data_IF_865955610928
#
_entry.id   IF_865955610928
#
_cell.length_a   1.000
_cell.length_b   1.000
_cell.length_c   1.000
_cell.angle_alpha   90.00
_cell.angle_beta   90.00
_cell.angle_gamma   90.00
#
_symmetry.space_group_name_H-M   'P 1'
#
loop_
_entity.id
_entity.type
_entity.pdbx_description
1 polymer ?
#
# COMPACT_ATOMS: atom_id res chain seq x y z
N UNK A 1 -10.82 17.80 -1.51
CA UNK A 1 -10.22 16.98 -2.24
C UNK A 1 -9.64 15.38 -1.27
N UNK A 2 -9.50 14.38 -2.26
CA UNK A 2 -9.72 13.00 -1.31
C UNK A 2 -8.27 12.57 -1.38
N UNK A 3 -8.11 12.09 0.33
CA UNK A 3 -6.61 11.99 0.54
C UNK A 3 -5.94 10.54 0.53
N UNK A 4 -5.49 9.68 0.22
CA UNK A 4 -5.28 8.74 0.49
C UNK A 4 -3.99 8.45 0.47
N UNK A 5 -3.18 6.99 1.02
CA UNK A 5 -2.20 6.96 1.40
C UNK A 5 -1.95 5.33 0.50
N UNK A 6 -1.01 5.31 -0.16
CA UNK A 6 -0.57 3.92 -1.13
C UNK A 6 0.81 3.44 -1.13
N UNK A 7 0.44 1.88 -0.35
CA UNK A 7 1.42 0.93 -0.25
C UNK A 7 1.63 -0.25 -1.58
N UNK A 8 2.56 0.06 -1.90
CA UNK A 8 3.00 -0.83 -2.67
C UNK A 8 4.37 -1.82 -2.50
N UNK A 9 3.89 -3.20 -2.86
CA UNK A 9 4.83 -4.00 -2.07
C UNK A 9 4.94 -5.20 -3.06
N UNK A 10 6.29 -5.29 -3.67
CA UNK A 10 6.82 -6.64 -4.47
C UNK A 10 7.28 -7.31 -3.40
N UNK A 11 7.98 -8.39 -4.03
CA UNK A 11 8.30 -9.98 -3.82
C UNK A 11 7.65 -10.61 -3.11
N UNK A 12 8.36 -11.68 -2.66
CA UNK A 12 7.33 -12.87 -2.04
C UNK A 12 6.47 -12.80 -0.93
N UNK A 13 5.99 -13.66 -0.69
CA UNK A 13 5.09 -14.25 0.88
C UNK A 13 5.62 -13.34 1.73
N UNK A 14 6.42 -13.54 2.29
CA UNK A 14 7.11 -13.00 3.65
C UNK A 14 7.10 -12.04 3.55
N UNK A 15 7.39 -10.99 2.89
CA UNK A 15 7.45 -9.18 2.40
C UNK A 15 6.09 -8.85 2.84
N UNK A 16 5.27 -9.33 2.27
CA UNK A 16 3.70 -9.41 2.29
C UNK A 16 3.36 -9.40 3.67
N UNK A 17 3.86 -10.29 4.34
CA UNK A 17 3.59 -10.96 6.10
C UNK A 17 3.76 -9.42 6.97
N UNK A 18 5.64 -9.11 6.77
CA UNK A 18 5.81 -8.10 7.21
C UNK A 18 5.50 -6.79 6.86
N UNK A 19 4.99 -6.36 5.40
CA UNK A 19 4.46 -5.44 5.06
C UNK A 19 2.96 -5.47 6.14
N UNK A 20 2.23 -5.54 6.31
CA UNK A 20 0.93 -5.95 7.23
C UNK A 20 1.13 -5.18 8.39
N UNK A 21 2.08 -4.97 9.04
CA UNK A 21 2.53 -3.92 10.34
C UNK A 21 2.81 -2.61 9.72
N UNK A 22 3.50 -2.56 8.83
CA UNK A 22 3.94 -1.19 8.06
C UNK A 22 2.49 -0.65 7.43
N UNK A 23 1.67 -1.38 6.96
CA UNK A 23 0.14 -1.01 6.91
C UNK A 23 -0.50 -0.52 7.19
N UNK A 24 -0.24 -1.07 8.45
CA UNK A 24 -1.36 -0.53 9.86
C UNK A 24 -0.44 0.20 10.49
N UNK A 25 1.19 0.94 10.73
CA UNK A 25 1.84 1.75 11.07
C UNK A 25 0.81 3.18 10.04
N UNK A 26 1.28 2.76 8.94
CA UNK A 26 0.66 3.78 7.78
C UNK A 26 -0.64 4.54 8.42
N UNK A 27 -1.74 3.45 8.50
CA UNK A 27 -2.90 3.88 8.70
C UNK A 27 -2.59 4.73 10.11
N UNK A 28 -2.33 4.57 11.21
CA UNK A 28 -2.40 4.87 12.37
C UNK A 28 -1.38 6.44 11.91
N UNK A 29 -0.57 6.46 11.41
CA UNK A 29 -0.15 7.80 11.02
C UNK A 29 -0.31 9.03 10.15
N UNK A 30 -1.44 8.43 9.79
CA UNK A 30 -1.75 9.05 8.77
C UNK A 30 -3.69 8.57 8.44
N UNK A 31 -4.23 9.19 9.74
CA UNK A 31 -5.46 8.35 9.63
C UNK A 31 -6.60 8.93 8.96
N UNK A 32 -6.22 10.08 8.30
CA UNK A 32 -7.08 10.81 8.04
C UNK A 32 -7.55 10.62 5.75
N UNK A 33 -6.55 9.33 5.87
CA UNK A 33 -6.49 9.05 4.31
C UNK A 33 -6.83 7.67 4.71
N UNK A 34 -7.47 7.76 3.32
CA UNK A 34 -7.96 6.17 3.00
C UNK A 34 -6.41 5.21 2.72
N UNK A 35 -6.44 4.04 3.19
CA UNK A 35 -5.23 3.32 2.81
C UNK A 35 -5.68 2.47 1.23
N UNK A 36 -4.83 2.21 0.41
CA UNK A 36 -4.49 1.34 -0.42
C UNK A 36 -3.55 0.97 -0.78
N UNK A 37 -3.50 -0.54 -0.99
CA UNK A 37 -2.61 -1.37 -0.98
C UNK A 37 -2.46 -2.17 -2.93
N UNK A 38 -1.09 -2.20 -3.52
CA UNK A 38 -1.33 -2.78 -4.43
C UNK A 38 0.05 -3.49 -4.16
N UNK A 39 0.06 -4.70 -4.67
CA UNK A 39 0.63 -5.55 -4.03
C UNK A 39 0.53 -7.10 -4.73
N UNK A 40 1.90 -7.79 -4.71
CA UNK A 40 1.67 -9.44 -5.62
C UNK A 40 0.54 -10.53 -4.53
N UNK A 41 0.19 -10.36 -3.26
CA UNK A 41 -0.95 -11.12 -2.55
C UNK A 41 -1.71 -10.04 -1.87
N UNK A 42 -2.79 -9.99 -2.73
CA UNK A 42 -4.12 -9.24 -1.94
C UNK A 42 -4.70 -10.16 -1.00
N UNK A 43 -4.69 -11.49 -0.98
CA UNK A 43 -5.29 -11.94 0.23
C UNK A 43 -4.74 -11.90 1.14
N UNK A 44 -3.21 -11.15 1.79
CA UNK A 44 -2.75 -11.18 3.00
C UNK A 44 -3.55 -9.85 3.13
N UNK A 45 -4.46 -8.83 2.60
CA UNK A 45 -4.97 -7.48 2.82
C UNK A 45 -6.47 -7.96 3.28
N UNK A 46 -6.49 -8.58 2.33
CA UNK A 46 -8.44 -8.37 2.56
C UNK A 46 -9.33 -8.31 3.55
N UNK A 47 -8.62 -8.77 5.12
CA UNK A 47 -9.61 -8.92 6.03
C UNK A 47 -8.80 -8.03 6.91
N UNK A 48 -8.26 -6.86 6.72
CA UNK A 48 -7.97 -6.01 7.44
C UNK A 48 -8.59 -4.61 7.86
N UNK A 49 -9.32 -4.62 8.38
CA UNK A 49 -10.60 -3.33 8.57
C UNK A 49 -10.03 -1.70 8.21
N UNK A 50 -8.59 -2.00 8.31
CA UNK A 50 -8.31 -0.88 8.25
C UNK A 50 -7.71 -0.64 6.86
N UNK A 51 -7.60 -0.81 5.92
CA UNK A 51 -7.50 -1.37 4.10
C UNK A 51 -8.43 -0.91 3.70
N UNK A 52 -8.68 0.13 2.95
CA UNK A 52 -10.06 0.80 2.27
C UNK A 52 -9.95 -0.19 1.03
N UNK A 53 -8.84 -0.67 -0.29
CA UNK A 53 -8.60 -1.13 -0.64
C UNK A 53 -7.47 -2.01 -1.33
N UNK A 54 -7.34 -3.04 -1.68
CA UNK A 54 -6.21 -3.84 -1.96
C UNK A 54 -6.64 -4.18 -3.98
N UNK A 55 -5.06 -4.01 -4.26
CA UNK A 55 -5.41 -4.23 -5.77
C UNK A 55 -3.98 -5.18 -6.04
N UNK A 56 -4.39 -6.22 -6.95
CA UNK A 56 -2.95 -6.91 -7.43
C UNK A 56 -2.03 -5.86 -8.68
N UNK A 57 -0.99 -6.36 -8.25
CA UNK A 57 0.19 -5.82 -8.96
C UNK A 57 -0.06 -6.25 -10.82
N UNK A 58 -0.39 -5.22 -11.75
CA UNK A 58 -0.52 -5.48 -12.92
C UNK A 58 -2.02 -5.24 -13.26
N UNK A 59 -3.11 -5.45 -12.48
CA UNK A 59 -4.25 -5.34 -12.64
C UNK A 59 -5.15 -3.97 -11.99
N UNK A 60 -4.53 -2.92 -12.67
CA UNK A 60 -4.84 -1.60 -11.99
C UNK A 60 -5.55 -1.08 -12.96
N UNK A 61 -6.29 -1.24 -13.92
CA UNK A 61 -7.40 0.10 -14.69
C UNK A 61 -7.58 1.13 -14.08
N UNK A 62 -7.31 2.32 -14.53
CA UNK A 62 -7.89 3.56 -14.37
C UNK A 62 -7.27 4.29 -12.85
N UNK A 63 -6.11 3.62 -12.17
CA UNK A 63 -5.62 3.44 -11.22
C UNK A 63 -5.56 4.63 -10.64
N UNK A 64 -4.45 5.21 -11.80
CA UNK A 64 -3.86 6.51 -11.74
C UNK A 64 -4.97 7.65 -11.88
N UNK A 65 -6.12 7.75 -12.75
CA UNK A 65 -7.08 8.37 -12.65
C UNK A 65 -8.32 8.52 -11.14
N UNK A 66 -7.96 7.14 -10.51
CA UNK A 66 -8.91 7.05 -9.29
C UNK A 66 -7.94 7.48 -8.09
N UNK A 67 -6.98 7.46 -8.06
CA UNK A 67 -6.52 7.31 -7.02
C UNK A 67 -4.50 8.68 -6.95
N UNK A 68 -4.50 8.85 -8.12
CA UNK A 68 -3.18 9.89 -8.63
C UNK A 68 -3.47 11.08 -8.75
N UNK A 69 -4.17 11.28 -10.09
CA UNK A 69 -4.75 12.46 -10.60
C UNK A 69 -5.66 13.34 -9.79
N UNK A 70 -5.15 14.17 -9.77
CA UNK A 70 -6.06 15.37 -8.90
C UNK A 70 -6.43 15.57 -7.22
N UNK A 71 -5.51 14.29 -7.01
CA UNK A 71 -6.06 13.31 -5.72
C UNK A 71 -4.87 13.95 -4.59
N UNK A 72 -4.47 13.53 -3.36
CA UNK A 72 -3.37 13.82 -2.72
C UNK A 72 -3.21 12.71 -1.69
N UNK A 73 -2.26 12.25 -2.53
CA UNK A 73 -1.72 10.64 -2.07
C UNK A 73 -0.33 10.68 -1.83
N UNK A 74 -0.06 10.06 -0.71
CA UNK A 74 0.97 9.82 -0.49
C UNK A 74 1.78 8.40 -0.73
N UNK A 75 2.83 8.51 -1.54
CA UNK A 75 3.02 7.24 -2.08
C UNK A 75 4.42 6.25 -1.22
N UNK A 76 4.05 5.13 -0.46
CA UNK A 76 4.77 4.57 -0.19
C UNK A 76 5.29 2.70 -0.45
N UNK A 77 6.67 2.54 -0.57
CA UNK A 77 7.46 1.47 -0.92
C UNK A 77 7.94 0.60 -0.38
N UNK A 78 7.54 -0.84 -0.57
CA UNK A 78 7.94 -1.59 0.98
C UNK A 78 9.00 -2.58 0.36
N UNK A 79 10.14 -2.17 0.63
CA UNK A 79 11.38 -2.68 0.23
C UNK A 79 12.23 -3.17 1.43
N UNK A 80 12.42 -4.16 1.73
CA UNK A 80 13.26 -4.18 3.06
C UNK A 80 14.51 -4.23 2.98
N UNK A 81 15.21 -5.07 1.58
CA UNK A 81 16.68 -5.14 1.47
C UNK A 81 16.76 -4.20 0.87
N UNK A 82 16.22 -3.12 0.38
CA UNK A 82 17.07 -2.31 0.01
C UNK A 82 17.31 -1.46 0.55
N UNK A 83 16.71 -0.72 1.95
CA UNK A 83 17.10 -0.42 3.12
C UNK A 83 17.89 -0.67 3.67
N UNK A 84 18.28 -1.92 3.72
CA UNK A 84 19.08 -2.58 4.07
C UNK A 84 21.06 -2.24 3.64
N UNK A 85 20.82 -2.58 2.64
CA UNK A 85 21.70 -2.25 1.50
C UNK A 85 22.40 -0.39 1.28
N UNK A 86 21.62 0.30 1.77
CA UNK A 86 21.51 1.78 1.78
C UNK A 86 22.03 2.21 3.21
N UNK A 87 22.00 1.39 4.01
CA UNK A 87 22.56 2.07 5.37
C UNK A 87 24.11 1.16 4.96
#
# INVERSE_FOLDING_TARGET
MEKYSLLHIEGGLGKHIAATAVAKCIKNNHSDRKLIIVCAYPEMFLNLPFVHRVYRIGFTPYFYNDYIKDKDTLIFKHEPYFTNEHI
#
